data_IF_582686421785
#
_entry.id   IF_582686421785
#
_cell.length_a   1.000
_cell.length_b   1.000
_cell.length_c   1.000
_cell.angle_alpha   90.00
_cell.angle_beta   90.00
_cell.angle_gamma   90.00
#
_symmetry.space_group_name_H-M   'P 1'
#
loop_
_entity.id
_entity.type
_entity.pdbx_description
1 polymer ?
#
# COMPACT_ATOMS: atom_id res chain seq x y z
N UNK A 1 3.92 -3.05 -24.96
CA UNK A 1 4.92 -2.40 -25.12
C UNK A 1 4.80 -0.97 -24.77
N UNK A 2 4.36 -0.49 -25.99
CA UNK A 2 4.43 0.57 -26.29
C UNK A 2 3.09 1.61 -25.18
N UNK A 3 2.64 0.77 -24.71
CA UNK A 3 1.25 1.25 -23.75
C UNK A 3 1.85 2.17 -22.20
N UNK A 4 3.07 1.62 -21.87
CA UNK A 4 3.91 2.08 -21.01
C UNK A 4 4.32 3.80 -20.88
N UNK A 5 4.40 4.05 -22.61
CA UNK A 5 4.59 5.00 -22.89
C UNK A 5 3.78 6.28 -22.74
N UNK A 6 2.54 5.85 -23.03
CA UNK A 6 1.29 6.71 -23.17
C UNK A 6 1.69 7.47 -21.72
N UNK A 7 1.70 7.35 -20.49
CA UNK A 7 1.84 8.42 -19.71
C UNK A 7 2.66 9.43 -19.40
N UNK A 8 3.92 8.42 -19.72
CA UNK A 8 5.38 9.49 -19.57
C UNK A 8 5.50 10.08 -20.98
N UNK A 9 4.98 10.29 -21.72
CA UNK A 9 4.33 11.05 -23.24
C UNK A 9 3.57 11.96 -22.42
N UNK A 10 2.44 11.99 -21.91
CA UNK A 10 1.70 12.99 -20.85
C UNK A 10 2.29 13.12 -19.76
N UNK A 11 3.40 12.95 -19.47
CA UNK A 11 4.19 13.90 -18.23
C UNK A 11 2.93 13.62 -16.89
N UNK A 12 1.77 12.96 -17.39
CA UNK A 12 0.98 13.05 -15.90
C UNK A 12 0.63 11.57 -15.68
N UNK A 13 0.59 11.16 -14.90
CA UNK A 13 0.04 9.39 -14.50
C UNK A 13 -1.39 9.63 -14.73
N UNK A 14 -2.27 8.69 -14.67
CA UNK A 14 -3.82 8.81 -14.08
C UNK A 14 -3.70 8.76 -12.81
N UNK A 15 -4.72 9.65 -12.17
CA UNK A 15 -4.86 9.93 -10.62
C UNK A 15 -5.27 8.59 -10.13
N UNK A 16 -4.86 8.31 -8.80
CA UNK A 16 -5.33 7.61 -7.69
C UNK A 16 -6.26 7.00 -7.64
N UNK A 17 -6.53 5.54 -7.34
CA UNK A 17 -8.06 5.33 -7.89
C UNK A 17 -8.44 6.01 -5.82
N UNK A 18 -10.09 5.37 -6.11
CA UNK A 18 -10.44 5.96 -4.55
C UNK A 18 -9.99 5.38 -3.38
N UNK A 19 -9.22 4.11 -3.63
CA UNK A 19 -8.98 3.00 -3.08
C UNK A 19 -7.43 3.75 -1.88
N UNK A 20 -6.50 3.94 -2.93
CA UNK A 20 -5.36 4.83 -2.75
C UNK A 20 -5.77 5.72 -2.31
N UNK A 21 -6.55 6.65 -2.12
CA UNK A 21 -6.83 7.94 -1.61
C UNK A 21 -7.10 7.86 -0.17
N UNK A 22 -7.52 6.69 0.08
CA UNK A 22 -8.08 6.20 1.59
C UNK A 22 -7.59 5.76 2.39
N UNK A 23 -6.10 5.17 2.10
CA UNK A 23 -4.97 5.19 2.48
C UNK A 23 -4.55 6.38 3.85
N UNK A 24 -4.32 6.29 5.03
CA UNK A 24 -4.24 7.47 6.10
C UNK A 24 -2.53 7.57 5.55
N UNK A 25 -1.64 8.63 4.99
CA UNK A 25 -0.44 8.75 4.88
C UNK A 25 -0.40 9.63 5.96
N UNK A 26 1.47 8.57 6.52
CA UNK A 26 1.46 9.16 7.85
C UNK A 26 0.66 8.38 9.32
N UNK A 27 -0.46 7.92 8.79
CA UNK A 27 -1.07 6.80 10.37
C UNK A 27 -0.02 5.20 9.92
N UNK A 28 -0.86 4.89 11.41
CA UNK A 28 -0.10 3.39 12.14
C UNK A 28 -1.07 2.68 11.40
N UNK A 29 -0.27 1.65 11.23
CA UNK A 29 -1.32 0.70 10.80
C UNK A 29 -0.59 -1.12 11.41
N UNK A 30 -1.65 -2.07 12.25
CA UNK A 30 -1.67 -3.10 12.52
C UNK A 30 -1.23 -4.16 11.60
N UNK A 31 -0.61 -4.72 11.79
CA UNK A 31 -0.54 -6.17 10.59
C UNK A 31 -0.96 -7.21 12.11
N UNK A 32 -2.31 -8.32 11.40
CA UNK A 32 -2.53 -8.96 11.62
C UNK A 32 -1.95 -9.96 12.73
N UNK A 33 -1.18 -10.44 12.43
CA UNK A 33 0.04 -10.55 13.42
C UNK A 33 0.58 -10.23 14.42
N UNK A 34 -0.17 -8.86 14.44
CA UNK A 34 0.13 -7.46 15.66
C UNK A 34 1.48 -6.71 15.45
N UNK A 35 2.57 -6.64 14.47
CA UNK A 35 3.04 -6.12 14.32
C UNK A 35 2.79 -4.45 13.61
N UNK A 36 3.33 -3.45 14.25
CA UNK A 36 2.87 -1.94 13.54
C UNK A 36 3.78 -1.45 12.57
N UNK A 37 3.18 -0.53 11.84
CA UNK A 37 3.97 0.05 10.41
C UNK A 37 3.12 1.55 10.82
N UNK A 38 4.09 2.13 9.91
CA UNK A 38 3.31 3.06 9.72
C UNK A 38 3.67 3.23 7.82
N UNK A 39 2.32 4.24 7.62
CA UNK A 39 2.00 4.33 6.33
C UNK A 39 3.20 5.56 5.75
N UNK A 40 4.18 5.40 4.93
CA UNK A 40 4.61 6.21 4.42
C UNK A 40 4.42 7.15 3.30
N UNK A 41 3.82 6.59 2.38
CA UNK A 41 3.14 6.88 1.09
C UNK A 41 2.45 5.62 0.43
N UNK A 42 1.57 6.46 -0.68
CA UNK A 42 1.41 5.84 -2.12
C UNK A 42 1.96 6.17 -3.14
N UNK A 43 2.62 5.07 -3.94
CA UNK A 43 3.13 4.89 -4.94
C UNK A 43 3.22 3.96 -6.29
N UNK A 44 3.21 4.34 -7.08
CA UNK A 44 3.29 3.78 -8.67
C UNK A 44 4.40 2.51 -8.63
N UNK A 45 4.02 1.70 -9.33
CA UNK A 45 5.28 0.70 -10.36
C UNK A 45 5.67 1.42 -11.21
N UNK A 46 6.77 1.19 -11.22
CA UNK A 46 7.14 2.56 -12.98
C UNK A 46 6.74 1.79 -14.08
N UNK A 47 6.64 0.81 -13.96
CA UNK A 47 6.31 -0.39 -15.48
C UNK A 47 5.04 -0.23 -15.55
N UNK A 48 4.03 -0.72 -14.42
CA UNK A 48 2.53 -1.29 -15.02
C UNK A 48 1.77 0.02 -14.31
N UNK A 49 2.56 1.18 -13.98
CA UNK A 49 1.63 1.84 -13.00
C UNK A 49 0.44 1.43 -11.87
N UNK A 50 0.50 0.28 -11.42
CA UNK A 50 0.47 -0.73 -10.11
C UNK A 50 0.29 0.42 -9.20
N UNK A 51 -0.63 0.25 -8.23
CA UNK A 51 -1.16 1.40 -7.21
C UNK A 51 -0.04 0.03 -5.73
N UNK A 52 0.61 1.03 -5.34
CA UNK A 52 1.79 0.76 -3.96
C UNK A 52 1.66 1.41 -2.83
N UNK A 53 1.77 0.77 -1.70
CA UNK A 53 1.96 1.34 -0.22
C UNK A 53 3.25 0.93 -0.11
N UNK A 54 4.00 2.02 0.67
CA UNK A 54 5.09 2.21 1.06
C UNK A 54 5.02 2.25 2.81
N UNK A 55 5.35 1.51 3.48
CA UNK A 55 5.35 1.39 4.62
C UNK A 55 6.47 1.07 5.73
N UNK A 56 6.14 1.33 6.54
CA UNK A 56 7.78 1.37 7.43
C UNK A 56 7.60 0.66 8.66
N UNK A 57 8.32 -0.26 9.03
CA UNK A 57 8.12 -1.07 10.11
C UNK A 57 8.58 -0.53 11.54
N UNK A 58 7.93 0.08 12.49
CA UNK A 58 8.00 0.18 13.69
C UNK A 58 8.64 -0.34 14.87
N UNK A 59 9.03 -1.18 14.59
CA UNK A 59 9.73 -2.23 15.24
C UNK A 59 11.19 -2.71 14.70
N UNK A 60 12.13 -3.56 15.17
CA UNK A 60 13.19 -3.74 14.74
C UNK A 60 14.27 -2.86 13.99
N UNK A 61 14.38 -3.05 13.17
CA UNK A 61 15.49 -1.98 12.00
C UNK A 61 14.94 -0.62 11.52
N UNK A 62 13.53 -0.98 11.40
CA UNK A 62 12.46 0.07 11.26
C UNK A 62 12.43 -0.02 9.69
N UNK A 63 13.02 -0.74 9.03
CA UNK A 63 13.04 -0.76 7.69
C UNK A 63 11.67 -0.69 6.55
N UNK A 64 12.33 -0.32 5.39
CA UNK A 64 10.96 0.37 4.51
C UNK A 64 10.49 -0.92 3.36
N UNK A 65 8.93 -1.71 3.32
CA UNK A 65 8.66 -1.96 3.01
C UNK A 65 7.62 -1.46 1.81
N UNK A 66 7.37 -2.14 0.87
CA UNK A 66 6.15 -2.31 -0.22
C UNK A 66 5.56 -3.10 -0.57
N UNK A 67 4.02 -3.17 -0.58
CA UNK A 67 3.24 -4.24 -0.88
C UNK A 67 2.23 -3.60 -2.02
N UNK A 68 1.53 -4.22 -2.92
CA UNK A 68 0.78 -3.43 -3.78
C UNK A 68 -0.68 -3.20 -3.07
N UNK A 69 -1.51 -2.36 -3.45
CA UNK A 69 -2.14 -1.79 -2.46
C UNK A 69 -3.43 -2.80 -2.35
N UNK A 70 -4.15 -3.63 -3.66
CA UNK A 70 -4.74 -4.83 -3.32
C UNK A 70 -4.50 -6.17 -1.76
N UNK A 71 -3.14 -5.74 -2.04
CA UNK A 71 -2.55 -6.44 -1.23
C UNK A 71 -2.38 -6.22 0.31
N UNK A 72 -2.61 -4.95 0.21
CA UNK A 72 -2.69 -4.28 2.00
C UNK A 72 -3.57 -3.84 2.22
N UNK A 73 -4.53 -3.95 1.21
CA UNK A 73 -6.28 -3.83 1.86
C UNK A 73 -6.73 -5.06 1.65
N UNK A 74 -6.59 -5.72 1.34
CA UNK A 74 -7.43 -7.47 1.21
C UNK A 74 -7.04 -7.78 2.89
N UNK A 75 -8.56 -8.49 3.17
CA UNK A 75 -8.48 -9.28 4.40
C UNK A 75 -7.80 -10.80 3.59
N UNK A 76 -7.45 -11.38 5.03
CA UNK A 76 -6.81 -12.52 5.82
C UNK A 76 -7.83 -13.37 6.06
N UNK A 77 -7.71 -14.46 6.40
CA UNK A 77 -8.83 -15.81 7.09
C UNK A 77 -7.45 -16.75 7.75
N UNK A 78 -7.77 -16.22 8.97
CA UNK A 78 -7.58 -16.84 10.20
C UNK A 78 -8.39 -17.35 11.22
N UNK A 79 -8.09 -18.84 11.42
CA UNK A 79 -8.85 -19.51 12.41
C UNK A 79 -10.61 -19.82 11.48
N UNK A 80 -10.73 -19.34 10.37
CA UNK A 80 -12.40 -19.37 9.75
C UNK A 80 -12.41 -17.87 10.09
N UNK A 81 -11.60 -17.01 10.18
CA UNK A 81 -12.41 -15.62 10.55
C UNK A 81 -11.74 -15.02 9.60
N UNK A 82 -12.27 -13.58 8.98
CA UNK A 82 -11.50 -12.69 8.27
C UNK A 82 -11.28 -11.54 9.41
N UNK A 83 -10.18 -11.35 9.04
CA UNK A 83 -9.59 -10.15 9.10
C UNK A 83 -8.68 -9.10 8.20
N UNK A 84 -9.01 -8.21 8.68
CA UNK A 84 -8.30 -7.00 8.03
C UNK A 84 -6.08 -7.58 7.76
N UNK A 85 -5.66 -7.54 6.09
CA UNK A 85 -4.52 -7.80 6.87
C UNK A 85 -3.69 -6.77 7.40
N UNK A 86 -4.45 -5.60 7.36
CA UNK A 86 -3.15 -4.09 7.72
C UNK A 86 -4.78 -3.44 8.35
N UNK A 87 -4.67 -2.83 9.84
CA UNK A 87 -5.97 -2.35 10.43
C UNK A 87 -5.26 -0.75 10.66
N UNK A 88 -5.58 -0.05 10.30
CA UNK A 88 -5.36 1.43 10.67
C UNK A 88 -5.99 1.79 12.50
N UNK A 89 -4.65 2.17 12.88
CA UNK A 89 -4.91 2.44 14.26
C UNK A 89 -4.64 3.64 14.77
N UNK A 90 -4.55 4.86 14.22
CA UNK A 90 -4.61 5.67 14.50
C UNK A 90 -3.14 6.53 14.37
#
# INVERSE_FOLDING_TARGET
MITRLLWMTQKTPPPYSAEAQSIRIGGRYEHYKGMPYRVIAVARHSETLGELVVYQALYGDGGLWVRPLFMFTENVVVDDQEHPRFRFIG
#
